data_IF_454798709106
#
_entry.id   IF_454798709106
#
_cell.length_a   1.000
_cell.length_b   1.000
_cell.length_c   1.000
_cell.angle_alpha   90.00
_cell.angle_beta   90.00
_cell.angle_gamma   90.00
#
_symmetry.space_group_name_H-M   'P 1'
#
loop_
_entity.id
_entity.type
_entity.pdbx_description
1 polymer ?
#
# COMPACT_ATOMS: atom_id res chain seq x y z
N UNK A 1 20.11 -18.07 7.53
CA UNK A 1 19.21 -18.62 6.02
C UNK A 1 17.38 -18.42 6.10
N UNK A 2 17.38 -19.25 7.04
CA UNK A 2 15.70 -19.72 7.09
C UNK A 2 14.58 -18.40 6.84
N UNK A 3 15.40 -17.43 8.27
CA UNK A 3 14.12 -16.23 8.73
C UNK A 3 14.50 -15.58 7.07
N UNK A 4 15.37 -15.34 6.20
CA UNK A 4 15.40 -14.25 5.24
C UNK A 4 14.54 -14.75 4.08
N UNK A 5 14.67 -16.49 3.83
CA UNK A 5 13.99 -17.27 2.83
C UNK A 5 12.23 -17.00 3.24
N UNK A 6 11.88 -16.60 4.77
CA UNK A 6 10.73 -16.45 4.74
C UNK A 6 10.05 -15.47 4.92
N UNK A 7 11.26 -14.14 4.97
CA UNK A 7 10.41 -12.83 4.87
C UNK A 7 10.01 -12.33 3.31
N UNK A 8 11.59 -12.98 2.37
CA UNK A 8 11.19 -12.92 0.88
C UNK A 8 10.01 -13.88 0.14
N UNK A 9 9.26 -14.70 1.03
CA UNK A 9 8.41 -15.66 0.50
C UNK A 9 7.00 -14.66 0.95
N UNK A 10 6.99 -14.01 2.46
CA UNK A 10 6.13 -13.14 3.15
C UNK A 10 5.86 -12.39 1.73
N UNK A 11 6.55 -11.26 1.60
CA UNK A 11 6.88 -10.15 0.31
C UNK A 11 6.43 -10.54 -0.78
N UNK A 12 6.90 -11.56 -1.20
CA UNK A 12 6.47 -12.01 -2.34
C UNK A 12 4.88 -12.48 -2.43
N UNK A 13 4.43 -13.31 -1.25
CA UNK A 13 2.65 -13.52 -1.08
C UNK A 13 2.18 -12.06 -0.98
N UNK A 14 2.46 -11.30 -0.32
CA UNK A 14 1.58 -9.84 -0.09
C UNK A 14 1.79 -9.21 -1.21
N UNK A 15 2.97 -9.12 -2.03
CA UNK A 15 2.72 -8.01 -3.10
C UNK A 15 1.82 -8.89 -4.41
N UNK A 16 1.69 -10.38 -4.43
CA UNK A 16 1.05 -11.00 -5.43
C UNK A 16 -0.31 -11.25 -5.25
N UNK A 17 -0.95 -10.92 -3.83
CA UNK A 17 -2.27 -10.56 -2.78
C UNK A 17 -2.66 -9.25 -3.50
N UNK A 18 -1.52 -7.97 -3.41
CA UNK A 18 -2.03 -6.45 -3.50
C UNK A 18 -1.98 -6.60 -5.35
N UNK A 19 -1.42 -7.16 -5.92
CA UNK A 19 -1.33 -7.23 -7.28
C UNK A 19 -2.80 -8.17 -8.25
N UNK A 20 -3.15 -8.86 -7.38
CA UNK A 20 -4.33 -9.59 -7.65
C UNK A 20 -5.77 -8.91 -7.44
N UNK A 21 -5.52 -8.28 -5.86
CA UNK A 21 -6.32 -7.25 -5.54
C UNK A 21 -7.23 -6.17 -6.43
N UNK A 22 -5.63 -5.59 -7.15
CA UNK A 22 -5.64 -4.18 -7.76
C UNK A 22 -6.29 -4.54 -9.33
N UNK A 23 -5.77 -5.80 -10.11
CA UNK A 23 -7.14 -6.09 -10.80
C UNK A 23 -8.32 -6.39 -10.35
N UNK A 24 -8.33 -7.11 -10.03
CA UNK A 24 -9.83 -7.69 -9.47
C UNK A 24 -10.70 -6.83 -9.45
N UNK A 25 -10.25 -5.47 -8.39
CA UNK A 25 -11.00 -4.64 -8.02
C UNK A 25 -11.20 -3.36 -9.14
N UNK A 26 -11.58 -4.00 -10.07
CA UNK A 26 -11.19 -3.09 -11.84
C UNK A 26 -12.42 -1.59 -11.28
N UNK A 27 -11.62 -0.56 -11.44
CA UNK A 27 -12.43 0.72 -11.39
C UNK A 27 -12.81 1.06 -10.35
N UNK A 28 -12.99 0.61 -9.85
CA UNK A 28 -14.05 0.91 -7.70
C UNK A 28 -13.57 1.93 -7.39
N UNK A 29 -14.02 3.61 -7.37
CA UNK A 29 -13.67 4.64 -6.38
C UNK A 29 -12.18 4.70 -6.27
N UNK A 30 -12.25 5.64 -6.97
CA UNK A 30 -10.24 6.05 -7.55
C UNK A 30 -10.08 7.06 -6.56
N UNK A 31 -10.20 8.03 -5.55
CA UNK A 31 -9.45 9.05 -5.20
C UNK A 31 -8.69 8.38 -4.07
N UNK A 32 -8.93 8.38 -2.98
CA UNK A 32 -8.50 7.85 -2.08
C UNK A 32 -7.48 6.36 -2.02
N UNK A 33 -7.90 5.46 -3.23
CA UNK A 33 -6.99 4.26 -3.57
C UNK A 33 -5.69 4.84 -4.36
N UNK A 34 -6.03 6.03 -5.08
CA UNK A 34 -4.74 6.09 -5.88
C UNK A 34 -3.81 7.01 -5.28
N UNK A 35 -4.25 7.33 -4.30
CA UNK A 35 -3.29 8.27 -3.81
C UNK A 35 -1.98 7.12 -2.58
N UNK A 36 -3.03 6.37 -1.88
CA UNK A 36 -2.49 4.96 -1.24
C UNK A 36 -1.49 4.55 -1.68
N UNK A 37 -1.62 3.97 -2.98
CA UNK A 37 -1.03 3.40 -4.34
C UNK A 37 -0.22 3.88 -4.32
N UNK A 38 0.06 5.41 -4.81
CA UNK A 38 1.52 6.38 -4.95
C UNK A 38 2.10 6.25 -4.06
N UNK A 39 1.77 7.00 -2.84
CA UNK A 39 2.67 6.41 -1.62
C UNK A 39 3.07 5.18 -1.18
N UNK A 40 2.53 4.41 -1.51
CA UNK A 40 2.92 3.01 -0.90
C UNK A 40 4.11 2.33 -2.14
N UNK A 41 3.76 2.42 -3.61
CA UNK A 41 4.87 2.79 -4.61
C UNK A 41 6.00 3.23 -4.51
N UNK A 42 6.16 4.60 -4.80
CA UNK A 42 6.90 5.58 -4.08
C UNK A 42 7.80 4.81 -3.01
N UNK A 43 7.54 4.63 -1.57
CA UNK A 43 8.78 3.91 -0.80
C UNK A 43 8.85 2.36 -1.21
N UNK A 44 8.04 1.79 -2.09
CA UNK A 44 8.31 0.70 -2.45
C UNK A 44 9.82 1.08 -3.30
N UNK A 45 9.67 1.62 -4.03
CA UNK A 45 10.57 1.95 -5.07
C UNK A 45 11.40 2.40 -4.66
N UNK A 46 11.76 3.63 -3.89
CA UNK A 46 13.07 4.03 -3.18
C UNK A 46 13.64 2.74 -2.15
N UNK A 47 12.90 1.76 -1.76
CA UNK A 47 13.88 0.49 -1.08
C UNK A 47 14.35 -0.46 -1.77
N UNK A 48 13.47 -0.60 -2.94
CA UNK A 48 14.17 -1.39 -4.13
C UNK A 48 15.11 -0.56 -5.17
N UNK A 49 15.27 -0.54 -5.31
CA UNK A 49 15.95 0.97 -6.29
C UNK A 49 16.60 1.77 -5.56
N UNK A 50 16.68 1.99 -4.12
CA UNK A 50 17.49 3.65 -3.92
C UNK A 50 17.34 4.48 -4.07
N UNK A 51 16.07 4.89 -4.66
CA UNK A 51 15.68 5.94 -4.77
C UNK A 51 14.91 6.99 -3.93
N UNK A 52 14.62 8.44 -4.38
CA UNK A 52 14.58 9.41 -3.75
C UNK A 52 13.31 9.95 -4.37
N UNK A 53 12.06 9.08 -4.50
CA UNK A 53 10.60 9.51 -5.02
C UNK A 53 10.14 10.11 -3.75
N UNK A 54 9.60 11.17 -4.62
CA UNK A 54 8.47 11.84 -3.83
C UNK A 54 6.89 12.10 -4.39
N UNK A 55 5.87 11.89 -3.91
CA UNK A 55 4.67 12.31 -4.80
C UNK A 55 4.63 13.90 -5.60
N UNK A 56 4.58 14.10 -6.33
CA UNK A 56 4.72 15.50 -7.12
C UNK A 56 3.45 16.35 -7.13
N UNK A 57 2.00 15.20 -6.89
CA UNK A 57 0.72 15.98 -6.71
C UNK A 57 0.60 17.20 -5.24
N UNK A 58 1.66 16.83 -4.64
CA UNK A 58 1.50 17.47 -3.03
C UNK A 58 2.74 18.46 -3.53
N UNK A 59 3.19 18.74 -4.44
CA UNK A 59 4.22 19.83 -4.56
C UNK A 59 4.08 21.25 -5.74
N UNK A 60 2.62 21.29 -6.53
CA UNK A 60 2.14 21.92 -7.85
C UNK A 60 0.89 21.15 -8.42
N UNK A 61 -0.28 21.73 -8.62
CA UNK A 61 -1.52 21.20 -9.34
C UNK A 61 -0.65 20.50 -10.87
N UNK A 62 0.19 21.00 -11.47
CA UNK A 62 0.68 21.31 -13.25
C UNK A 62 1.59 19.94 -13.43
N UNK A 63 1.60 19.02 -12.73
CA UNK A 63 2.12 17.60 -13.18
C UNK A 63 0.69 16.56 -13.80
N UNK A 64 0.28 17.07 -14.54
CA UNK A 64 -0.32 15.75 -15.72
C UNK A 64 0.05 14.88 -16.09
N UNK A 65 0.92 14.54 -15.73
CA UNK A 65 1.66 13.38 -16.26
C UNK A 65 2.68 12.35 -15.63
N UNK A 66 2.88 13.03 -14.59
CA UNK A 66 3.97 12.20 -13.14
C UNK A 66 3.31 12.07 -12.17
N UNK A 67 3.49 10.98 -11.39
CA UNK A 67 2.62 11.06 -9.99
C UNK A 67 3.99 11.16 -9.11
N UNK A 68 4.90 10.77 -9.52
CA UNK A 68 6.17 10.75 -8.45
C UNK A 68 7.15 10.88 -9.49
N UNK A 69 8.75 12.14 -8.63
CA UNK A 69 9.59 12.34 -8.77
C UNK A 69 10.82 12.04 -8.11
N UNK A 70 11.98 11.77 -8.42
CA UNK A 70 13.28 12.14 -7.83
C UNK A 70 14.30 12.71 -8.57
N UNK A 71 14.37 14.27 -7.69
CA UNK A 71 14.69 15.35 -8.39
C UNK A 71 16.54 15.10 -8.56
N UNK A 72 17.43 14.18 -7.82
CA UNK A 72 18.58 14.12 -7.56
C UNK A 72 18.86 13.25 -9.02
N UNK A 73 18.09 11.97 -9.36
CA UNK A 73 18.44 11.13 -10.21
C UNK A 73 17.79 11.57 -11.17
N UNK A 74 17.29 12.95 -11.26
CA UNK A 74 16.59 13.02 -12.35
C UNK A 74 15.07 11.95 -13.06
N UNK A 75 14.44 10.99 -12.22
CA UNK A 75 13.52 10.05 -12.41
C UNK A 75 12.32 10.53 -12.09
N UNK A 76 11.45 10.36 -13.20
CA UNK A 76 9.79 10.49 -13.24
C UNK A 76 9.32 9.17 -13.33
N UNK A 77 7.95 9.17 -12.50
CA UNK A 77 7.16 7.86 -12.58
C UNK A 77 5.77 8.06 -13.03
N UNK A 78 4.68 7.50 -13.83
CA UNK A 78 3.68 7.51 -14.04
C UNK A 78 3.26 6.35 -13.40
N UNK A 79 2.23 6.40 -12.38
CA UNK A 79 1.72 5.33 -11.70
C UNK A 79 0.32 5.44 -12.13
N UNK A 80 0.34 3.83 -12.80
CA UNK A 80 -1.15 3.97 -13.25
C UNK A 80 -1.53 2.17 -13.32
N UNK A 81 -3.03 1.71 -12.73
CA UNK A 81 -3.61 0.54 -13.38
C UNK A 81 -3.67 -0.18 -14.86
N UNK A 82 -3.58 1.11 -15.81
CA UNK A 82 -3.93 1.09 -17.39
C UNK A 82 -2.88 0.16 -17.86
N UNK A 83 -2.95 -0.84 -18.68
CA UNK A 83 -1.54 -1.62 -19.52
C UNK A 83 -1.65 -0.98 -20.75
N UNK A 84 -2.55 -0.08 -21.14
CA UNK A 84 -2.40 0.05 -22.62
C UNK A 84 -1.67 0.61 -22.84
N UNK A 85 -0.88 0.67 -24.85
CA UNK A 85 0.18 1.27 -24.89
C UNK A 85 -0.48 2.60 -25.09
N UNK A 86 -1.55 2.98 -25.92
CA UNK A 86 -2.10 4.03 -25.81
C UNK A 86 -2.37 5.21 -24.22
N UNK A 87 -2.15 3.95 -23.56
CA UNK A 87 -2.25 5.31 -22.11
C UNK A 87 -0.96 5.49 -21.86
N UNK A 88 0.34 4.67 -22.02
CA UNK A 88 1.93 5.51 -22.06
C UNK A 88 2.30 6.50 -23.04
N UNK A 89 1.48 5.69 -24.04
CA UNK A 89 1.87 6.88 -25.49
C UNK A 89 1.25 8.90 -24.70
N UNK A 90 -0.03 8.49 -24.23
CA UNK A 90 -0.37 9.90 -23.83
C UNK A 90 0.69 9.87 -22.58
N UNK A 91 1.22 9.45 -21.50
CA UNK A 91 1.84 10.00 -20.80
C UNK A 91 3.10 10.10 -21.03
N UNK A 92 3.93 9.97 -22.48
CA UNK A 92 4.98 10.71 -23.08
C UNK A 92 4.84 11.67 -23.75
N UNK A 93 3.55 11.79 -24.62
CA UNK A 93 3.12 13.05 -24.93
C UNK A 93 2.83 13.81 -23.75
N UNK A 94 2.31 13.73 -22.64
CA UNK A 94 2.17 15.22 -21.85
C UNK A 94 3.27 15.26 -21.13
N UNK A 95 4.36 13.88 -21.36
CA UNK A 95 5.16 14.49 -20.48
C UNK A 95 6.34 15.65 -21.27
N UNK A 96 6.29 15.54 -22.81
CA UNK A 96 6.64 16.36 -23.78
C UNK A 96 6.19 17.87 -23.51
N UNK A 97 4.31 17.97 -23.81
CA UNK A 97 3.85 18.84 -23.91
C UNK A 97 4.20 19.60 -22.94
N UNK A 98 4.60 19.25 -21.97
CA UNK A 98 4.75 19.88 -20.14
C UNK A 98 6.00 20.20 -20.25
N UNK A 99 7.11 20.03 -20.71
CA UNK A 99 8.57 20.16 -20.34
C UNK A 99 9.25 19.50 -19.43
N UNK A 100 8.57 18.30 -18.85
CA UNK A 100 9.11 17.72 -17.39
C UNK A 100 10.53 16.92 -18.04
N UNK A 101 10.90 16.72 -19.12
CA UNK A 101 11.66 16.57 -19.60
C UNK A 101 13.26 17.31 -19.18
N UNK A 102 13.00 18.76 -19.31
CA UNK A 102 13.95 19.35 -18.72
C UNK A 102 14.17 19.42 -17.62
N UNK A 103 13.46 18.59 -16.35
CA UNK A 103 13.93 18.53 -15.17
C UNK A 103 14.31 16.84 -14.94
N UNK A 104 13.47 16.09 -15.36
CA UNK A 104 13.57 14.63 -15.42
C UNK A 104 13.90 14.06 -16.73
N UNK A 105 15.24 13.39 -16.97
CA UNK A 105 15.72 12.81 -17.68
C UNK A 105 15.41 11.42 -18.64
N UNK A 106 14.80 10.83 -17.24
CA UNK A 106 14.18 9.17 -17.07
C UNK A 106 12.83 9.36 -16.97
N UNK A 107 11.57 9.11 -17.91
CA UNK A 107 10.46 8.50 -17.58
C UNK A 107 10.31 7.48 -17.26
N UNK A 108 9.69 6.64 -16.14
CA UNK A 108 9.18 5.64 -16.35
C UNK A 108 7.70 5.48 -16.31
N UNK A 109 7.23 4.18 -16.18
CA UNK A 109 5.44 3.72 -16.15
C UNK A 109 5.41 2.88 -15.20
N UNK A 110 4.90 2.90 -13.97
CA UNK A 110 4.80 1.92 -13.09
C UNK A 110 3.53 1.05 -13.31
N UNK A 111 3.28 -0.02 -13.46
CA UNK A 111 1.61 -0.68 -13.55
C UNK A 111 1.48 -1.30 -12.72
N UNK A 112 0.59 -1.21 -11.90
CA UNK A 112 -0.10 -1.29 -10.23
C UNK A 112 -0.14 -2.81 -10.74
N UNK A 113 -1.24 -2.85 -11.80
CA UNK A 113 -1.29 -4.45 -11.79
C UNK A 113 -0.40 -5.26 -12.65
N UNK A 114 -0.70 -6.16 -13.57
CA UNK A 114 0.12 -6.21 -14.44
C UNK A 114 0.27 -5.50 -15.96
N UNK A 115 1.76 -5.71 -16.50
CA UNK A 115 1.92 -4.99 -18.02
C UNK A 115 1.93 -6.01 -18.64
N UNK A 116 1.79 -5.35 -20.18
CA UNK A 116 1.74 -6.38 -20.64
C UNK A 116 3.04 -7.44 -21.41
N UNK A 117 2.73 -8.48 -21.97
CA UNK A 117 3.66 -9.32 -22.21
C UNK A 117 4.93 -8.64 -23.04
N UNK A 118 4.07 -8.12 -23.99
CA UNK A 118 4.87 -7.12 -24.65
C UNK A 118 4.33 -5.82 -25.41
N UNK A 119 5.15 -4.66 -25.76
CA UNK A 119 4.56 -3.14 -26.16
C UNK A 119 5.42 -2.94 -27.52
N UNK A 120 4.67 -3.62 -28.19
CA UNK A 120 4.83 -3.71 -29.88
C UNK A 120 4.86 -2.13 -30.63
N UNK A 121 4.58 -0.95 -29.78
CA UNK A 121 4.07 0.08 -30.40
C UNK A 121 5.40 0.89 -30.71
N UNK A 122 4.98 2.11 -31.24
CA UNK A 122 6.21 2.86 -31.39
C UNK A 122 6.05 4.08 -30.33
N UNK A 123 6.91 4.39 -29.49
CA UNK A 123 6.65 5.00 -28.23
C UNK A 123 7.82 6.52 -28.94
N UNK A 124 7.24 7.33 -29.06
CA UNK A 124 8.11 8.62 -29.81
C UNK A 124 8.12 9.35 -28.62
N UNK A 125 9.65 9.57 -28.25
CA UNK A 125 10.33 10.54 -27.72
C UNK A 125 10.37 12.13 -27.66
N UNK A 126 10.27 12.25 -29.55
CA UNK A 126 10.62 13.36 -30.02
C UNK A 126 12.38 14.22 -30.00
N UNK A 127 12.81 12.78 -29.67
CA UNK A 127 14.36 12.81 -29.64
C UNK A 127 14.92 13.62 -27.91
N UNK A 128 13.89 13.96 -26.98
CA UNK A 128 14.31 14.57 -25.91
C UNK A 128 14.28 13.88 -24.67
N UNK A 129 14.29 12.86 -24.81
CA UNK A 129 14.69 11.14 -23.64
C UNK A 129 14.77 9.97 -24.32
N UNK A 130 15.25 9.07 -23.82
CA UNK A 130 15.16 7.63 -23.77
C UNK A 130 13.79 7.02 -23.46
N UNK A 131 13.51 6.15 -23.70
CA UNK A 131 12.51 5.43 -23.20
C UNK A 131 12.58 3.87 -24.24
N UNK A 132 12.96 3.27 -23.39
CA UNK A 132 12.59 1.52 -23.54
C UNK A 132 11.52 0.67 -22.58
N UNK A 133 10.54 0.42 -23.60
CA UNK A 133 9.63 0.08 -22.74
C UNK A 133 9.77 -1.66 -21.93
N UNK A 134 10.82 -2.40 -22.05
CA UNK A 134 11.43 -3.71 -21.43
C UNK A 134 12.13 -2.74 -20.00
N UNK A 135 12.94 -1.97 -19.99
CA UNK A 135 13.25 -1.78 -18.56
C UNK A 135 12.62 -0.70 -17.96
N UNK A 136 12.05 0.83 -18.61
CA UNK A 136 11.14 1.72 -18.35
C UNK A 136 9.51 1.49 -17.73
N UNK A 137 8.64 0.38 -18.88
CA UNK A 137 7.40 -0.16 -17.85
C UNK A 137 8.03 -0.88 -16.80
N UNK A 138 7.41 -0.63 -15.60
CA UNK A 138 7.83 -1.54 -14.10
C UNK A 138 6.25 -2.04 -13.90
N UNK A 139 5.91 -3.29 -13.26
CA UNK A 139 5.46 -3.75 -12.65
C UNK A 139 5.67 -4.74 -11.46
N UNK A 140 4.51 -4.63 -10.73
CA UNK A 140 4.29 -5.63 -9.29
C UNK A 140 5.44 -6.88 -9.57
N UNK A 141 5.09 -8.00 -10.88
CA UNK A 141 5.84 -9.06 -11.08
C UNK A 141 7.38 -8.69 -11.17
N UNK A 142 7.82 -7.99 -11.72
CA UNK A 142 8.82 -7.28 -11.64
C UNK A 142 10.02 -6.91 -10.62
N UNK A 143 8.79 -6.36 -9.65
CA UNK A 143 9.63 -6.00 -7.61
C UNK A 143 10.01 -7.41 -7.42
N UNK A 144 8.75 -8.44 -7.42
CA UNK A 144 8.94 -9.50 -6.65
C UNK A 144 10.09 -10.59 -7.36
N UNK A 145 10.49 -10.53 -8.94
CA UNK A 145 11.62 -10.74 -9.13
C UNK A 145 12.84 -10.38 -8.85
N UNK A 146 13.47 -9.02 -7.86
CA UNK A 146 14.42 -8.46 -7.35
C UNK A 146 14.12 -8.47 -6.23
N UNK A 147 12.98 -9.33 -5.36
CA UNK A 147 13.34 -9.53 -3.92
C UNK A 147 14.21 -10.38 -3.77
N UNK A 148 14.80 -11.34 -4.47
CA UNK A 148 15.67 -12.63 -3.85
C UNK A 148 17.04 -11.76 -3.84
N UNK A 149 17.14 -10.58 -4.36
CA UNK A 149 18.58 -9.84 -4.75
C UNK A 149 18.67 -9.39 -3.89
N UNK A 150 17.53 -8.59 -2.58
CA UNK A 150 17.67 -7.64 -2.16
C UNK A 150 18.63 -7.57 -0.70
N UNK A 151 19.06 -6.54 -0.02
CA UNK A 151 19.74 -6.44 1.49
C UNK A 151 18.60 -6.92 1.96
N UNK A 152 19.45 -8.09 3.60
CA UNK A 152 18.32 -8.12 4.64
C UNK A 152 17.83 -6.86 4.91
N UNK A 153 18.17 -5.88 4.98
CA UNK A 153 17.71 -4.53 5.26
C UNK A 153 16.56 -3.93 4.55
N UNK A 154 16.76 -3.86 3.43
CA UNK A 154 15.77 -3.79 1.89
C UNK A 154 14.70 -4.60 2.43
N UNK A 155 14.79 -5.69 3.18
CA UNK A 155 13.49 -7.12 2.93
C UNK A 155 12.77 -6.47 3.99
N UNK A 156 13.59 -6.43 5.19
CA UNK A 156 12.79 -5.65 6.43
C UNK A 156 12.27 -4.39 6.21
N UNK A 157 12.81 -3.49 5.33
CA UNK A 157 11.94 -2.45 5.28
C UNK A 157 10.97 -2.79 4.47
N UNK A 158 10.94 -3.32 3.24
CA UNK A 158 9.84 -3.93 2.58
C UNK A 158 8.59 -4.53 3.36
N UNK A 159 9.27 -5.28 4.24
CA UNK A 159 8.05 -6.02 5.05
C UNK A 159 7.19 -5.13 6.23
N UNK A 160 8.28 -4.13 6.73
CA UNK A 160 7.51 -3.35 7.53
C UNK A 160 6.63 -2.11 7.19
N UNK A 161 6.96 -1.30 5.97
CA UNK A 161 6.15 -1.35 4.56
C UNK A 161 4.89 -1.86 4.30
N UNK A 162 4.97 -2.84 4.35
CA UNK A 162 3.82 -3.78 3.73
C UNK A 162 3.00 -4.08 5.48
N UNK A 163 3.52 -4.08 5.95
CA UNK A 163 2.46 -4.14 7.06
C UNK A 163 2.62 -3.11 8.01
N UNK A 164 2.71 -1.63 7.62
CA UNK A 164 2.24 -1.10 7.88
C UNK A 164 1.01 0.01 7.09
N UNK A 165 1.25 -0.71 5.46
CA UNK A 165 0.01 0.03 4.83
C UNK A 165 -1.21 -0.73 4.63
N UNK A 166 -0.86 -2.08 4.84
CA UNK A 166 -1.78 -3.20 4.64
C UNK A 166 -2.05 -3.50 5.87
N UNK A 167 -1.57 -4.02 6.88
CA UNK A 167 -1.93 -4.26 7.75
C UNK A 167 -1.79 -2.74 9.38
N UNK A 168 -0.66 -2.23 9.03
CA UNK A 168 -0.66 -1.35 10.68
C UNK A 168 -0.26 -2.09 11.47
N UNK A 169 1.22 -1.81 12.13
CA UNK A 169 2.37 -2.63 12.54
C UNK A 169 1.76 -2.59 13.94
N UNK A 170 1.40 -3.97 14.53
CA UNK A 170 1.63 -4.37 16.22
C UNK A 170 2.69 -4.29 16.81
N UNK A 171 3.52 -3.55 17.29
CA UNK A 171 4.84 -3.79 17.67
C UNK A 171 3.99 -5.30 19.35
N UNK A 172 4.84 -6.04 19.00
CA UNK A 172 5.36 -6.60 19.76
C UNK A 172 6.11 -8.13 19.38
N UNK A 173 7.00 -7.74 18.59
CA UNK A 173 7.93 -8.68 19.69
C UNK A 173 9.88 -8.07 19.99
N UNK A 174 10.51 -8.57 20.84
CA UNK A 174 11.78 -7.91 21.23
C UNK A 174 12.62 -8.64 20.83
N UNK A 175 13.56 -7.88 19.99
CA UNK A 175 15.24 -8.31 19.94
C UNK A 175 16.03 -6.86 19.25
N UNK A 176 17.12 -6.40 20.50
CA UNK A 176 17.47 -5.29 20.66
C UNK A 176 18.68 -5.30 19.51
N UNK A 177 19.43 -4.86 19.82
CA UNK A 177 19.27 -3.26 18.54
C UNK A 177 20.88 -3.22 17.77
N UNK A 178 20.91 -2.81 16.99
CA UNK A 178 21.99 -2.07 15.68
C UNK A 178 22.28 -1.19 15.94
N UNK A 179 23.09 -0.08 16.64
CA UNK A 179 23.87 0.89 16.69
C UNK A 179 24.30 1.37 15.33
N UNK A 180 23.90 2.35 14.32
CA UNK A 180 24.69 3.49 13.93
C UNK A 180 24.04 4.12 13.61
N UNK A 181 24.03 5.90 14.05
CA UNK A 181 24.69 7.04 13.77
C UNK A 181 24.05 7.08 12.45
N UNK A 182 23.25 8.13 11.57
CA UNK A 182 22.87 9.30 11.08
C UNK A 182 22.07 10.06 11.22
N UNK A 183 22.24 11.15 11.94
CA UNK A 183 21.37 12.33 11.83
C UNK A 183 20.73 12.64 11.06
N UNK A 184 19.82 11.99 10.51
CA UNK A 184 18.12 13.14 10.70
C UNK A 184 17.40 12.80 11.18
N UNK A 185 16.73 13.94 11.78
CA UNK A 185 15.25 13.98 12.81
C UNK A 185 14.56 13.23 11.86
N UNK A 186 14.44 11.67 11.80
CA UNK A 186 12.90 11.02 11.56
C UNK A 186 12.31 10.77 13.16
N UNK A 187 11.57 11.85 13.13
CA UNK A 187 10.15 11.48 14.47
C UNK A 187 9.78 10.25 14.40
N UNK A 188 9.70 9.67 15.44
CA UNK A 188 9.75 8.32 15.18
C UNK A 188 8.17 8.38 15.25
N UNK A 189 7.30 7.80 13.75
CA UNK A 189 5.60 8.03 13.54
C UNK A 189 5.24 6.56 14.02
N UNK A 190 4.89 6.89 15.24
CA UNK A 190 3.76 5.45 15.50
C UNK A 190 2.30 5.76 15.23
N UNK A 191 2.20 4.62 14.96
CA UNK A 191 0.81 4.43 14.32
C UNK A 191 -0.46 3.64 15.73
N UNK A 192 -1.06 4.49 16.74
CA UNK A 192 -1.73 3.99 17.90
C UNK A 192 -3.06 3.42 17.38
N UNK A 193 -3.62 2.06 18.01
CA UNK A 193 -5.01 1.11 17.22
C UNK A 193 -5.73 1.43 18.83
N UNK A 194 -6.57 2.01 19.07
CA UNK A 194 -7.63 1.62 20.27
C UNK A 194 -8.70 1.13 19.73
N UNK A 195 -9.25 0.15 20.45
CA UNK A 195 -10.42 -0.44 19.98
C UNK A 195 -11.83 0.59 20.32
N UNK A 196 -12.50 0.92 19.11
CA UNK A 196 -13.45 2.04 19.20
C UNK A 196 -14.64 1.21 19.48
N UNK A 197 -14.97 0.35 19.28
CA UNK A 197 -16.50 -0.31 19.15
C UNK A 197 -15.73 -2.23 18.77
N UNK A 198 -17.01 -2.61 19.66
CA UNK A 198 -17.04 -4.57 19.51
C UNK A 198 -17.46 -4.75 19.25
N UNK A 199 -17.81 -6.14 18.91
CA UNK A 199 -18.83 -7.07 18.74
C UNK A 199 -19.96 -6.48 17.52
N UNK A 200 -19.35 -5.40 16.53
CA UNK A 200 -20.32 -4.81 15.60
C UNK A 200 -20.93 -6.12 14.47
N UNK A 201 -22.21 -5.99 14.20
CA UNK A 201 -22.84 -7.58 13.61
C UNK A 201 -21.92 -7.05 12.12
N UNK A 202 -21.96 -8.05 11.33
CA UNK A 202 -21.38 -8.13 9.99
C UNK A 202 -22.56 -8.86 9.41
N UNK A 203 -22.52 -8.56 8.24
CA UNK A 203 -23.47 -8.59 7.59
C UNK A 203 -22.89 -9.80 6.05
N UNK A 204 -23.91 -10.80 5.19
CA UNK A 204 -23.48 -11.34 4.15
C UNK A 204 -24.02 -10.78 3.15
N UNK A 205 -24.84 -9.79 3.14
CA UNK A 205 -25.36 -8.67 2.07
C UNK A 205 -25.15 -7.33 2.42
N UNK A 206 -25.30 -6.53 0.70
CA UNK A 206 -25.19 -5.06 1.11
C UNK A 206 -26.36 -4.81 1.50
N UNK A 207 -27.18 -4.95 1.82
CA UNK A 207 -28.96 -4.79 2.78
C UNK A 207 -28.58 -4.78 4.05
N UNK A 208 -27.53 -5.72 4.49
CA UNK A 208 -27.41 -5.84 6.10
C UNK A 208 -28.67 -6.54 6.63
N UNK A 209 -29.03 -7.19 5.98
CA UNK A 209 -30.16 -8.12 6.56
C UNK A 209 -29.81 -9.54 6.62
N UNK A 210 -29.09 -10.37 6.31
CA UNK A 210 -28.49 -11.47 6.75
C UNK A 210 -26.86 -11.12 7.66
N UNK A 211 -28.05 -11.17 8.67
CA UNK A 211 -25.84 -11.42 9.86
C UNK A 211 -25.82 -12.59 9.55
N UNK A 212 -24.14 -12.38 9.54
CA UNK A 212 -23.24 -13.80 9.57
C UNK A 212 -23.13 -13.99 11.16
N UNK A 213 -23.28 -15.18 11.61
CA UNK A 213 -22.79 -15.46 12.79
C UNK A 213 -21.74 -16.32 13.08
N UNK A 214 -21.29 -16.20 14.26
CA UNK A 214 -19.77 -16.66 14.65
C UNK A 214 -18.67 -15.77 14.34
N UNK A 215 -18.64 -14.67 13.78
CA UNK A 215 -17.98 -13.71 13.61
C UNK A 215 -18.71 -12.18 13.76
N UNK A 216 -17.81 -11.45 14.66
CA UNK A 216 -18.48 -9.73 14.79
C UNK A 216 -17.29 -8.84 14.22
N UNK A 217 -17.23 -7.50 13.64
CA UNK A 217 -16.66 -7.03 13.69
C UNK A 217 -15.69 -6.25 14.79
N UNK A 218 -14.72 -6.01 15.15
CA UNK A 218 -13.93 -4.66 16.10
C UNK A 218 -13.76 -3.63 15.03
N UNK A 219 -13.90 -2.19 15.73
CA UNK A 219 -13.60 -0.82 14.67
C UNK A 219 -12.64 -0.86 15.94
N UNK A 220 -11.97 0.35 14.69
CA UNK A 220 -10.11 0.29 15.81
C UNK A 220 -10.40 1.78 15.29
N UNK A 221 -10.28 2.61 16.41
CA UNK A 221 -9.59 3.82 15.98
C UNK A 221 -8.16 4.24 15.83
N UNK A 222 -7.46 4.51 14.52
CA UNK A 222 -6.37 5.09 13.86
C UNK A 222 -5.99 6.06 14.67
N UNK A 223 -4.57 6.62 15.41
CA UNK A 223 -4.01 7.53 15.55
C UNK A 223 -2.39 7.55 15.29
N UNK A 224 -1.69 8.82 14.62
CA UNK A 224 -0.46 8.90 14.27
C UNK A 224 0.26 9.73 15.55
N UNK A 225 1.35 9.67 15.61
CA UNK A 225 2.37 10.09 16.59
C UNK A 225 3.28 10.33 15.80
N UNK A 226 4.36 11.65 15.84
CA UNK A 226 3.76 12.50 17.00
C UNK A 226 2.88 13.43 16.74
N UNK A 227 1.40 13.91 17.78
CA UNK A 227 0.89 15.19 17.32
C UNK A 227 -0.82 13.89 17.70
N UNK A 228 -1.19 12.86 17.98
CA UNK A 228 -1.74 12.26 18.45
C UNK A 228 -3.10 12.67 17.08
N UNK A 229 -2.85 12.29 15.54
CA UNK A 229 -3.84 12.93 14.72
C UNK A 229 -4.71 11.91 14.47
N UNK A 230 -5.65 11.99 14.44
CA UNK A 230 -6.78 11.00 13.79
C UNK A 230 -6.55 10.81 12.72
N UNK A 231 -6.08 9.38 12.27
CA UNK A 231 -6.02 9.05 10.54
C UNK A 231 -7.39 7.72 10.34
N UNK A 232 -8.64 8.13 11.38
CA UNK A 232 -9.97 7.42 10.92
C UNK A 232 -10.31 6.18 11.58
N UNK A 233 -11.22 5.66 11.07
CA UNK A 233 -11.50 4.54 12.15
C UNK A 233 -11.40 3.24 10.64
N UNK A 234 -10.90 2.15 10.96
CA UNK A 234 -11.14 0.81 10.47
C UNK A 234 -12.38 -0.92 11.01
N UNK A 235 -12.47 -1.12 10.09
CA UNK A 235 -13.08 -2.69 11.31
C UNK A 235 -12.82 -3.55 10.39
N UNK A 236 -12.79 -4.77 11.79
CA UNK A 236 -11.74 -5.86 11.10
C UNK A 236 -12.35 -6.87 11.77
N UNK A 237 -12.60 -8.43 11.27
CA UNK A 237 -13.46 -9.46 11.78
C UNK A 237 -12.53 -10.21 12.08
N UNK A 238 -13.42 -10.60 13.98
CA UNK A 238 -12.44 -11.56 14.79
C UNK A 238 -13.97 -12.17 15.20
N UNK A 239 -13.23 -13.92 15.94
CA UNK A 239 -13.86 -14.48 16.33
C UNK A 239 -13.49 -14.53 18.11
N UNK A 240 -12.67 -13.29 18.31
CA UNK A 240 -12.45 -13.14 19.69
C UNK A 240 -12.99 -12.23 20.28
N UNK A 241 -13.51 -12.35 21.76
CA UNK A 241 -14.27 -11.92 22.60
C UNK A 241 -13.79 -10.97 23.89
N UNK A 242 -12.33 -11.06 23.44
CA UNK A 242 -11.49 -10.39 24.24
C UNK A 242 -11.19 -8.52 24.41
N UNK A 243 -11.25 -8.41 23.31
CA UNK A 243 -11.65 -6.70 23.17
C UNK A 243 -12.56 -5.94 23.81
N UNK A 244 -11.73 -4.81 24.17
CA UNK A 244 -12.54 -4.17 25.21
C UNK A 244 -12.18 -2.48 24.62
N UNK A 245 -13.51 -1.70 24.23
CA UNK A 245 -13.75 -0.57 23.88
C UNK A 245 -12.37 0.47 25.01
N UNK A 246 -11.48 1.58 24.39
CA UNK A 246 -10.64 2.39 24.88
C UNK A 246 -9.24 1.66 24.89
N UNK A 247 -8.97 -0.23 24.66
CA UNK A 247 -8.02 -0.82 24.58
C UNK A 247 -6.77 -0.71 23.94
N UNK A 248 -5.74 -0.22 23.85
CA UNK A 248 -4.34 -0.12 22.50
C UNK A 248 -4.35 -1.64 22.45
N UNK A 249 -4.42 -1.86 20.99
CA UNK A 249 -4.42 -3.48 20.60
C UNK A 249 -3.13 -3.38 19.67
N UNK A 250 -2.57 -4.21 19.63
CA UNK A 250 -1.52 -5.25 18.60
C UNK A 250 -2.45 -5.16 17.27
N UNK A 251 -1.15 -4.78 16.21
CA UNK A 251 -2.06 -5.52 14.66
C UNK A 251 -1.60 -6.98 14.43
N UNK A 252 -2.21 -8.08 15.39
CA UNK A 252 -2.24 -9.33 14.99
C UNK A 252 -3.23 -10.05 14.68
N UNK A 253 -2.74 -10.91 13.47
CA UNK A 253 -3.61 -11.82 12.51
C UNK A 253 -3.18 -13.32 12.46
N UNK A 254 -5.04 -14.10 12.27
CA UNK A 254 -4.81 -15.10 12.27
C UNK A 254 -5.30 -15.87 10.60
N UNK A 255 -4.07 -16.07 9.71
CA UNK A 255 -4.26 -16.31 8.31
C UNK A 255 -4.78 -17.24 7.97
N UNK A 256 -5.11 -18.17 9.21
CA UNK A 256 -5.93 -19.60 8.84
C UNK A 256 -7.17 -19.32 8.67
N UNK A 257 -7.53 -18.59 9.37
CA UNK A 257 -9.17 -17.92 9.45
C UNK A 257 -9.44 -16.86 8.39
N UNK A 258 -10.36 -17.17 7.60
CA UNK A 258 -11.03 -16.04 6.43
C UNK A 258 -12.13 -15.75 6.50
N UNK A 259 -12.58 -14.38 6.37
CA UNK A 259 -13.92 -14.02 5.83
C UNK A 259 -13.53 -13.30 4.39
N UNK A 260 -14.87 -13.88 3.40
CA UNK A 260 -15.01 -12.84 2.54
C UNK A 260 -16.03 -12.05 2.55
N UNK A 261 -16.30 -11.55 1.60
CA UNK A 261 -16.97 -9.76 1.56
C UNK A 261 -18.00 -9.66 2.34
N UNK A 262 -17.99 -9.04 3.04
CA UNK A 262 -19.31 -8.88 4.24
C UNK A 262 -19.25 -6.57 4.41
N UNK A 263 -20.42 -6.94 5.10
CA UNK A 263 -21.13 -5.32 5.23
C UNK A 263 -21.20 -5.27 6.62
N UNK A 264 -21.47 -4.08 7.06
CA UNK A 264 -22.14 -3.78 8.66
C UNK A 264 -22.54 -2.09 8.11
N UNK A 265 -23.28 -2.44 9.54
CA UNK A 265 -23.85 -0.93 9.72
C UNK A 265 -23.42 -0.15 10.91
N UNK A 266 -22.88 1.24 9.93
CA UNK A 266 -21.42 2.07 11.22
C UNK A 266 -22.55 2.11 12.58
N UNK A 267 -22.12 2.14 13.71
CA UNK A 267 -22.95 2.02 14.90
C UNK A 267 -22.96 3.43 15.26
N UNK A 268 -22.35 4.51 14.69
CA UNK A 268 -22.77 5.75 14.83
C UNK A 268 -23.79 6.20 14.12
N UNK A 269 -23.55 6.64 12.73
CA UNK A 269 -24.53 6.76 11.98
C UNK A 269 -25.65 5.87 11.10
N UNK A 270 -25.59 4.51 11.67
CA UNK A 270 -26.59 3.68 10.78
C UNK A 270 -25.94 3.23 8.92
N UNK A 271 -25.40 3.94 8.99
CA UNK A 271 -25.28 3.94 7.62
C UNK A 271 -24.80 2.78 7.06
N UNK A 272 -25.01 1.76 6.06
CA UNK A 272 -24.28 0.46 5.27
C UNK A 272 -23.27 0.46 4.64
N UNK A 273 -22.20 0.03 4.93
CA UNK A 273 -20.74 0.21 4.60
C UNK A 273 -20.12 -1.65 4.23
N UNK A 274 -19.36 -1.32 2.94
CA UNK A 274 -19.04 -2.32 3.18
C UNK A 274 -17.36 -2.70 3.99
N UNK A 275 -17.51 -3.50 4.85
CA UNK A 275 -16.43 -4.02 5.89
C UNK A 275 -15.31 -4.36 5.39
N UNK A 276 -15.19 -5.45 4.11
CA UNK A 276 -13.73 -5.27 3.23
C UNK A 276 -14.29 -6.23 2.60
N UNK A 277 -13.17 -6.60 1.15
CA UNK A 277 -13.61 -7.68 0.20
C UNK A 277 -13.62 -8.95 1.26
N UNK A 278 -12.38 -9.21 1.25
CA UNK A 278 -11.85 -10.47 1.77
C UNK A 278 -10.85 -9.95 3.50
N UNK A 279 -10.88 -10.42 4.12
CA UNK A 279 -9.57 -10.71 5.66
C UNK A 279 -9.44 -11.72 6.03
N UNK A 280 -8.18 -11.40 7.05
CA UNK A 280 -8.22 -12.53 8.20
C UNK A 280 -8.69 -12.60 9.16
N UNK A 281 -8.75 -13.33 10.05
CA UNK A 281 -8.98 -13.01 11.43
C UNK A 281 -8.24 -12.21 12.11
N UNK A 282 -8.83 -10.84 12.72
CA UNK A 282 -8.02 -10.07 13.81
C UNK A 282 -8.00 -10.39 15.04
N UNK A 283 -6.83 -11.09 15.70
CA UNK A 283 -6.28 -11.25 17.10
C UNK A 283 -6.15 -10.18 17.93
N UNK A 284 -5.60 -8.95 17.60
CA UNK A 284 -5.40 -7.98 17.92
C UNK A 284 -4.97 -8.09 19.41
N UNK A 285 -4.05 -8.88 20.29
CA UNK A 285 -3.72 -8.38 21.89
C UNK A 285 -3.66 -7.71 22.53
N UNK A 286 -4.01 -7.12 23.32
CA UNK A 286 -4.17 -6.02 24.58
C UNK A 286 -2.52 -5.42 24.22
N UNK A 287 -2.45 -4.51 24.10
CA UNK A 287 -0.76 -3.94 24.67
C UNK A 287 -1.21 -3.27 25.88
N UNK A 288 -0.52 -3.80 26.73
CA UNK A 288 -0.10 -2.91 28.54
C UNK A 288 0.58 -2.20 28.13
N UNK A 289 0.26 -0.87 28.44
CA UNK A 289 1.62 0.07 28.81
C UNK A 289 1.91 -0.19 30.28
#
# INVERSE_FOLDING_TARGET
MFYLESIQKRIIDMLTVLEVSLRNRGFLNLHDQNIFSQRFIAELLNIVFGYKLVNLDYQKKNYTAIDLGDWERKIAFQVTVTKSSSKIKDAITKFIRSQQYVYFENLKVFILAQKQKSYRSNFETEGKFNFDPKVDIIDIPDIIKRVPSLSPEQLQEINSLINHDFFGYSSSDDSKPLTRETNTQKENYQVLRTVYRTEVPLYSDPECQCIRSGVSGVILEIREQPGNILNGYTIHPTTRKHFKAGIQVAWEWNIHNRFDKLWYRDPETGEIRSAWTQSAEFVGRAINN
#
